data_IF_044082282396
#
_entry.id   IF_044082282396
#
_cell.length_a   1.000
_cell.length_b   1.000
_cell.length_c   1.000
_cell.angle_alpha   90.00
_cell.angle_beta   90.00
_cell.angle_gamma   90.00
#
_symmetry.space_group_name_H-M   'P 1'
#
loop_
_entity.id
_entity.type
_entity.pdbx_description
1 polymer ?
#
# COMPACT_ATOMS: atom_id res chain seq x y z
N UNK A 1 -7.47 -5.48 -24.44
CA UNK A 1 -8.23 -6.33 -23.20
C UNK A 1 -9.34 -7.78 -23.67
N UNK A 2 -9.93 -7.10 -24.23
CA UNK A 2 -10.54 -9.00 -25.06
C UNK A 2 -9.54 -9.89 -25.97
N UNK A 3 -9.00 -9.08 -26.31
CA UNK A 3 -8.34 -9.48 -27.73
C UNK A 3 -6.86 -10.19 -26.69
N UNK A 4 -6.47 -9.73 -25.95
CA UNK A 4 -5.46 -10.05 -24.83
C UNK A 4 -5.59 -11.28 -23.96
N UNK A 5 -7.23 -11.37 -23.96
CA UNK A 5 -7.45 -12.61 -23.05
C UNK A 5 -8.05 -13.80 -24.15
N UNK A 6 -7.98 -13.36 -25.34
CA UNK A 6 -8.46 -14.31 -26.46
C UNK A 6 -6.85 -15.47 -26.31
N UNK A 7 -6.83 -16.63 -26.36
CA UNK A 7 -5.19 -17.01 -26.27
C UNK A 7 -5.39 -18.18 -27.33
N UNK A 8 -6.43 -18.62 -27.44
CA UNK A 8 -6.23 -19.33 -28.82
C UNK A 8 -6.40 -18.82 -29.88
N UNK A 9 -6.77 -17.40 -30.07
CA UNK A 9 -7.18 -16.21 -31.07
C UNK A 9 -8.28 -16.39 -32.18
N UNK A 10 -9.84 -17.10 -31.68
CA UNK A 10 -10.69 -17.89 -32.56
C UNK A 10 -11.45 -16.43 -32.34
N UNK A 11 -11.13 -15.54 -31.77
CA UNK A 11 -12.21 -14.48 -31.70
C UNK A 11 -13.26 -14.65 -30.66
N UNK A 12 -13.14 -15.30 -29.79
CA UNK A 12 -14.32 -15.52 -28.85
C UNK A 12 -13.07 -15.43 -27.72
N UNK A 13 -13.87 -15.58 -26.31
CA UNK A 13 -13.44 -15.73 -24.73
C UNK A 13 -13.91 -16.46 -24.25
N UNK A 14 -13.72 -17.46 -23.69
CA UNK A 14 -14.00 -18.75 -23.55
C UNK A 14 -14.45 -18.45 -21.49
N UNK A 15 -15.06 -19.24 -20.88
CA UNK A 15 -14.81 -18.81 -19.47
C UNK A 15 -13.49 -19.33 -19.00
N UNK A 16 -13.35 -20.19 -19.27
CA UNK A 16 -11.53 -20.52 -18.56
C UNK A 16 -10.73 -19.38 -19.06
N UNK A 17 -10.77 -18.87 -20.04
CA UNK A 17 -9.57 -17.77 -20.67
C UNK A 17 -9.96 -16.79 -20.02
N UNK A 18 -11.29 -15.88 -19.71
CA UNK A 18 -12.10 -15.44 -18.88
C UNK A 18 -11.71 -15.21 -17.65
N UNK A 19 -11.68 -16.44 -17.06
CA UNK A 19 -10.79 -16.58 -15.70
C UNK A 19 -9.25 -16.52 -15.89
N UNK A 20 -8.51 -17.37 -16.30
CA UNK A 20 -7.10 -17.11 -16.37
C UNK A 20 -6.57 -15.89 -16.88
N UNK A 21 -7.12 -15.15 -17.55
CA UNK A 21 -6.96 -13.50 -18.00
C UNK A 21 -7.51 -12.59 -17.17
N UNK A 22 -8.67 -13.15 -16.18
CA UNK A 22 -9.14 -12.17 -15.24
C UNK A 22 -7.96 -11.85 -13.98
N UNK A 23 -7.51 -13.09 -13.70
CA UNK A 23 -6.16 -13.68 -12.59
C UNK A 23 -5.29 -12.96 -13.06
N UNK A 24 -4.81 -12.54 -14.01
CA UNK A 24 -3.04 -12.10 -14.79
C UNK A 24 -3.77 -10.76 -15.29
N UNK A 25 -4.74 -10.21 -15.37
CA UNK A 25 -4.54 -8.89 -16.14
C UNK A 25 -5.21 -8.03 -15.01
N UNK A 26 -4.08 -7.11 -14.65
CA UNK A 26 -4.30 -5.92 -13.62
C UNK A 26 -5.30 -5.22 -13.41
N UNK A 27 -5.77 -4.86 -14.65
CA UNK A 27 -7.55 -4.08 -14.77
C UNK A 27 -8.53 -4.91 -14.51
N UNK A 28 -8.75 -6.42 -14.29
CA UNK A 28 -9.77 -6.81 -14.08
C UNK A 28 -10.02 -7.78 -12.83
N UNK A 29 -8.42 -7.54 -12.25
CA UNK A 29 -8.32 -8.21 -10.46
C UNK A 29 -9.42 -6.87 -10.00
N UNK A 30 -8.27 -5.60 -10.38
CA UNK A 30 -8.90 -4.51 -9.86
C UNK A 30 -9.79 -4.08 -9.73
N UNK A 31 -11.08 -4.17 -11.47
CA UNK A 31 -12.36 -4.10 -11.36
C UNK A 31 -13.06 -5.16 -10.40
N UNK A 32 -12.51 -6.64 -10.41
CA UNK A 32 -13.70 -7.40 -9.52
C UNK A 32 -13.18 -7.27 -8.19
N UNK A 33 -12.21 -6.45 -7.77
CA UNK A 33 -12.04 -6.29 -6.21
C UNK A 33 -10.94 -6.70 -5.64
N UNK A 34 -10.68 -7.82 -6.81
CA UNK A 34 -9.60 -9.14 -5.99
C UNK A 34 -8.23 -8.16 -5.64
N UNK A 35 -8.00 -8.28 -4.32
CA UNK A 35 -6.32 -7.66 -4.18
C UNK A 35 -5.75 -8.01 -4.98
N UNK A 36 -4.67 -7.52 -5.35
CA UNK A 36 -4.11 -7.31 -6.06
C UNK A 36 -2.44 -7.69 -5.24
N UNK A 37 -2.53 -8.91 -4.75
CA UNK A 37 -1.55 -9.00 -4.05
C UNK A 37 -0.42 -8.75 -4.12
N UNK A 38 0.62 -7.78 -3.47
CA UNK A 38 1.97 -7.34 -3.59
C UNK A 38 2.93 -8.54 -4.22
N UNK A 39 3.67 -8.90 -4.92
CA UNK A 39 4.42 -9.91 -5.02
C UNK A 39 5.86 -9.47 -4.71
N UNK A 40 6.08 -8.11 -4.97
CA UNK A 40 7.36 -7.77 -4.74
C UNK A 40 7.33 -6.44 -4.29
N UNK A 41 8.48 -6.15 -3.45
CA UNK A 41 8.63 -5.01 -2.45
C UNK A 41 8.93 -3.60 -4.02
N UNK A 42 8.56 -2.54 -3.64
CA UNK A 42 8.66 -1.75 -5.40
C UNK A 42 7.83 -1.61 -6.32
N UNK A 43 6.75 -2.73 -6.02
CA UNK A 43 5.30 -2.88 -7.15
C UNK A 43 4.46 -2.19 -6.64
N UNK A 44 3.97 -1.51 -8.14
CA UNK A 44 2.59 -0.56 -7.70
C UNK A 44 1.12 -1.61 -7.24
N UNK A 45 0.53 -1.54 -6.47
CA UNK A 45 -0.75 -2.07 -5.87
C UNK A 45 -1.83 -1.28 -6.32
N UNK A 46 -2.47 -1.38 -7.39
CA UNK A 46 -3.48 -0.59 -8.45
C UNK A 46 -4.84 -0.67 -7.97
N UNK A 47 -5.60 0.53 -7.95
CA UNK A 47 -6.87 0.52 -7.53
C UNK A 47 -7.38 1.28 -8.37
N UNK A 48 -9.05 1.04 -8.95
CA UNK A 48 -9.61 2.36 -9.76
C UNK A 48 -9.78 3.32 -8.89
N UNK A 49 -9.97 4.35 -9.86
CA UNK A 49 -9.94 5.81 -9.04
C UNK A 49 -10.79 6.61 -10.13
N UNK A 50 -12.06 7.23 -9.67
CA UNK A 50 -12.86 7.84 -9.92
C UNK A 50 -11.78 9.66 -9.96
N UNK A 51 -11.53 10.38 -10.67
CA UNK A 51 -10.69 11.29 -10.66
C UNK A 51 -12.17 12.80 -10.89
N UNK A 52 -12.48 13.24 -9.31
CA UNK A 52 -13.10 14.35 -9.57
C UNK A 52 -12.46 15.98 -9.79
N UNK A 53 -11.25 15.92 -10.56
CA UNK A 53 -10.53 16.95 -11.34
C UNK A 53 -10.29 16.17 -12.25
N UNK A 54 -9.56 17.00 -13.38
CA UNK A 54 -8.72 17.03 -14.45
C UNK A 54 -7.45 16.00 -14.09
N UNK A 55 -7.16 14.85 -13.92
CA UNK A 55 -5.73 13.79 -14.07
C UNK A 55 -5.17 13.63 -14.65
N UNK A 56 -4.10 13.12 -14.65
CA UNK A 56 -2.88 13.37 -16.03
C UNK A 56 -2.36 11.60 -15.77
N UNK A 57 -2.04 10.77 -16.83
CA UNK A 57 -1.20 9.45 -16.50
C UNK A 57 -0.10 9.54 -16.48
N UNK A 58 0.85 9.27 -15.39
CA UNK A 58 2.21 9.48 -15.40
C UNK A 58 2.96 8.44 -16.49
N UNK A 59 2.91 8.05 -17.11
CA UNK A 59 3.27 7.22 -18.38
C UNK A 59 3.41 8.25 -19.53
N UNK A 60 2.01 8.63 -20.06
CA UNK A 60 1.93 8.77 -21.04
C UNK A 60 1.68 10.50 -21.57
N UNK A 61 1.83 11.08 -19.86
CA UNK A 61 1.69 12.18 -20.09
C UNK A 61 0.34 12.85 -20.36
N UNK A 62 -0.60 12.25 -21.02
CA UNK A 62 -2.24 12.68 -21.62
C UNK A 62 -3.21 12.49 -20.26
N UNK A 63 -3.96 13.62 -20.17
CA UNK A 63 -5.43 13.75 -19.72
C UNK A 63 -5.77 11.95 -19.39
N UNK A 64 -6.40 11.62 -18.37
CA UNK A 64 -7.48 10.34 -18.20
C UNK A 64 -8.65 11.13 -17.90
N UNK A 65 -8.97 11.21 -19.42
CA UNK A 65 -10.59 11.23 -20.40
C UNK A 65 -11.70 10.08 -21.17
N UNK A 66 -12.42 10.14 -20.51
CA UNK A 66 -13.14 9.17 -21.21
C UNK A 66 -14.70 9.52 -20.34
N UNK A 67 -15.70 8.36 -20.96
CA UNK A 67 -17.15 8.48 -20.54
C UNK A 67 -16.82 7.43 -19.43
N UNK A 68 -16.94 8.16 -17.87
CA UNK A 68 -16.35 6.89 -17.10
C UNK A 68 -15.42 7.43 -16.22
N UNK A 69 -14.49 8.10 -16.43
CA UNK A 69 -13.24 9.07 -15.71
C UNK A 69 -12.62 8.65 -15.11
N UNK A 70 -12.27 6.91 -15.04
CA UNK A 70 -11.70 5.60 -14.59
C UNK A 70 -10.10 5.71 -14.81
N UNK A 71 -9.11 5.94 -13.94
CA UNK A 71 -7.67 5.61 -14.37
C UNK A 71 -7.50 4.35 -13.53
N UNK A 72 -6.65 4.03 -13.14
CA UNK A 72 -5.68 3.21 -12.10
C UNK A 72 -4.64 4.10 -11.29
N UNK A 73 -4.58 4.05 -10.20
CA UNK A 73 -3.82 4.52 -9.44
C UNK A 73 -3.65 3.61 -7.98
N UNK A 74 -2.07 3.79 -8.04
CA UNK A 74 -1.40 2.93 -6.95
C UNK A 74 -1.54 3.57 -5.80
N UNK A 75 -1.82 2.38 -4.54
CA UNK A 75 -2.09 2.81 -3.46
C UNK A 75 -1.34 3.59 -2.27
N UNK A 76 0.13 3.24 -2.53
CA UNK A 76 0.94 3.20 -1.93
C UNK A 76 1.49 4.75 -2.14
N UNK A 77 2.05 4.85 -3.77
CA UNK A 77 2.59 6.00 -3.85
C UNK A 77 1.86 7.47 -4.57
N UNK A 78 0.43 6.70 -5.02
CA UNK A 78 -0.41 7.47 -5.63
C UNK A 78 -0.19 8.15 -7.16
N UNK A 79 1.04 7.33 -7.91
CA UNK A 79 1.35 7.34 -8.81
C UNK A 79 -0.25 6.75 -10.32
N UNK A 80 -0.46 7.52 -11.21
CA UNK A 80 -1.93 7.03 -11.89
C UNK A 80 -1.57 7.27 -13.34
N UNK A 81 -1.70 6.04 -14.23
CA UNK A 81 -2.05 5.70 -15.41
C UNK A 81 -3.29 5.23 -15.53
N UNK A 82 -3.88 5.17 -17.17
CA UNK A 82 -4.63 4.70 -18.09
C UNK A 82 -4.25 3.62 -17.58
N UNK A 83 -5.60 2.78 -18.32
CA UNK A 83 -6.01 1.32 -18.18
C UNK A 83 -4.64 0.37 -19.51
N UNK A 84 -5.22 1.00 -20.17
CA UNK A 84 -3.74 0.71 -21.52
C UNK A 84 -2.39 0.76 -20.93
N UNK A 85 -2.05 1.54 -19.84
CA UNK A 85 -0.78 2.39 -19.73
C UNK A 85 -0.20 1.15 -18.68
N UNK A 86 -0.86 0.39 -17.87
CA UNK A 86 -0.79 0.06 -16.58
C UNK A 86 0.75 -1.14 -16.32
N UNK A 87 0.61 -1.98 -17.52
CA UNK A 87 1.45 -3.11 -17.74
C UNK A 87 2.93 -2.69 -17.70
N UNK A 88 2.74 -1.26 -18.50
CA UNK A 88 4.00 -0.55 -18.89
C UNK A 88 4.48 0.76 -18.39
N UNK A 89 3.75 0.27 -16.46
CA UNK A 89 4.10 1.49 -15.43
C UNK A 89 5.57 0.82 -15.10
N UNK A 90 6.48 1.68 -14.84
CA UNK A 90 8.09 0.92 -14.53
C UNK A 90 7.59 0.80 -13.01
N UNK A 91 8.48 -0.58 -12.32
CA UNK A 91 8.38 -0.78 -11.02
C UNK A 91 9.19 0.56 -10.08
N UNK A 92 8.63 1.40 -9.46
CA UNK A 92 9.33 2.90 -9.52
C UNK A 92 8.01 3.11 -8.23
N UNK A 93 7.57 2.23 -7.32
CA UNK A 93 7.06 2.50 -6.28
C UNK A 93 7.68 2.71 -5.26
N UNK A 94 7.17 3.09 -3.91
CA UNK A 94 8.04 3.61 -2.84
C UNK A 94 8.25 1.68 -2.33
N UNK A 95 9.12 1.95 -1.80
CA UNK A 95 9.85 0.74 -0.90
C UNK A 95 8.74 1.01 0.44
N UNK A 96 8.08 0.07 1.30
CA UNK A 96 7.61 -0.75 2.56
C UNK A 96 8.43 -0.39 3.50
N UNK A 97 9.34 -1.64 3.17
CA UNK A 97 10.64 -2.10 4.16
C UNK A 97 12.01 -1.80 3.52
N UNK A 98 12.69 -2.21 4.54
CA UNK A 98 14.45 -1.96 3.59
C UNK A 98 15.14 -3.45 3.80
N UNK A 99 15.61 -3.58 2.86
CA UNK A 99 16.32 -5.00 2.22
C UNK A 99 17.27 -5.28 2.95
N UNK A 100 17.90 -4.25 3.13
CA UNK A 100 19.76 -4.16 4.03
C UNK A 100 19.54 -3.78 4.99
N UNK A 101 20.43 -4.74 6.32
CA UNK A 101 20.57 -4.15 7.29
C UNK A 101 21.33 -3.07 7.82
N UNK A 102 21.90 -2.82 7.00
CA UNK A 102 22.49 -1.19 6.78
C UNK A 102 21.41 -0.39 5.99
N UNK A 103 20.75 0.26 7.16
CA UNK A 103 19.86 1.14 6.59
C UNK A 103 20.49 2.47 6.37
N UNK A 104 20.00 3.28 5.49
CA UNK A 104 20.63 5.04 5.08
C UNK A 104 20.29 5.19 6.21
N UNK A 105 21.39 6.04 6.47
CA UNK A 105 21.24 7.11 7.88
C UNK A 105 19.52 8.40 7.29
N UNK A 106 19.68 8.21 6.48
CA UNK A 106 18.83 9.23 6.12
C UNK A 106 17.46 8.64 4.77
N UNK A 107 16.23 8.98 5.05
CA UNK A 107 15.06 8.71 4.34
C UNK A 107 15.19 9.65 3.01
N UNK A 108 15.40 8.84 2.03
CA UNK A 108 15.58 10.14 1.07
C UNK A 108 13.56 10.19 0.76
N UNK A 109 13.22 11.63 -0.24
CA UNK A 109 12.41 11.85 -0.71
C UNK A 109 12.14 10.78 -1.53
N UNK A 110 10.30 10.26 -1.75
CA UNK A 110 9.88 9.86 -2.73
C UNK A 110 9.33 10.55 -3.43
N UNK A 111 9.28 11.10 -4.71
CA UNK A 111 8.88 11.86 -5.13
C UNK A 111 8.01 11.45 -6.59
N UNK A 112 6.50 11.60 -6.48
CA UNK A 112 5.32 11.50 -7.66
C UNK A 112 5.29 13.05 -8.64
N UNK A 113 5.54 12.65 -9.74
CA UNK A 113 5.07 13.96 -10.62
C UNK A 113 3.77 14.23 -10.84
N UNK A 114 3.20 15.42 -11.56
CA UNK A 114 2.29 15.71 -11.20
C UNK A 114 0.37 15.45 -10.43
N UNK A 115 -0.72 15.48 -10.91
CA UNK A 115 -1.98 15.47 -10.07
C UNK A 115 -1.98 16.80 -8.96
N UNK A 116 -1.11 17.61 -8.60
CA UNK A 116 -0.71 18.21 -7.93
C UNK A 116 -1.33 19.70 -7.83
N UNK A 117 -2.71 19.20 -6.65
CA UNK A 117 -3.92 20.72 -6.75
C UNK A 117 -3.42 21.35 -5.18
N UNK A 118 -2.51 22.35 -5.46
CA UNK A 118 -1.98 23.16 -4.36
C UNK A 118 -0.97 24.30 -4.86
N UNK A 119 -0.58 24.66 -3.69
CA UNK A 119 0.83 26.01 -3.55
C UNK A 119 2.29 25.09 -3.48
N UNK A 120 3.00 25.66 -4.10
CA UNK A 120 4.32 25.32 -3.88
C UNK A 120 4.69 25.22 -2.56
N UNK A 121 5.58 24.68 -2.05
CA UNK A 121 5.22 25.09 -0.34
C UNK A 121 7.13 25.86 -0.30
N UNK A 122 7.70 26.27 -0.99
CA UNK A 122 8.86 26.90 -1.28
C UNK A 122 8.46 28.07 -1.82
N UNK A 123 7.96 28.47 -2.87
CA UNK A 123 7.60 29.61 -3.35
C UNK A 123 5.88 30.23 -3.30
N UNK A 124 5.31 29.45 -2.72
CA UNK A 124 3.95 30.08 -2.34
C UNK A 124 2.78 30.11 -3.56
N UNK A 125 3.31 29.96 -4.92
CA UNK A 125 2.56 29.70 -6.26
C UNK A 125 1.81 28.88 -6.55
N UNK A 126 0.70 28.71 -6.86
CA UNK A 126 -0.29 27.94 -7.34
C UNK A 126 0.97 26.88 -8.48
N UNK A 127 0.36 25.55 -8.26
CA UNK A 127 1.62 24.75 -9.42
C UNK A 127 0.56 24.44 -10.60
N UNK A 128 0.90 25.04 -11.49
CA UNK A 128 -0.44 25.17 -12.66
C UNK A 128 0.07 23.93 -13.45
N UNK A 129 -1.25 22.85 -13.50
CA UNK A 129 -1.15 21.97 -14.62
C UNK A 129 -1.17 22.03 -16.09
N UNK A 130 -1.11 23.23 -16.58
CA UNK A 130 -1.47 23.46 -17.81
C UNK A 130 -0.77 22.55 -18.69
N UNK A 131 -1.32 22.27 -19.26
CA UNK A 131 -1.03 20.92 -20.69
C UNK A 131 -0.12 20.11 -20.12
N UNK A 132 -0.57 19.20 -19.02
CA UNK A 132 0.46 17.99 -18.58
C UNK A 132 1.12 17.92 -16.90
N UNK A 133 1.45 17.07 -16.79
CA UNK A 133 1.82 17.02 -15.29
C UNK A 133 3.23 17.46 -15.27
N UNK A 134 2.91 18.28 -13.88
CA UNK A 134 3.98 19.43 -13.60
C UNK A 134 3.85 19.87 -11.74
N UNK A 135 4.90 19.71 -11.31
CA UNK A 135 5.12 19.76 -9.57
C UNK A 135 5.54 18.27 -9.27
N UNK A 136 5.89 18.19 -8.00
CA UNK A 136 5.87 17.14 -7.97
C UNK A 136 5.97 17.34 -6.06
N UNK A 137 5.53 16.20 -5.66
CA UNK A 137 4.40 15.62 -4.41
C UNK A 137 5.02 14.27 -3.27
N UNK A 138 5.82 14.56 -2.42
CA UNK A 138 6.72 13.72 -1.69
C UNK A 138 5.82 12.93 -1.44
N UNK A 139 5.70 11.19 -1.16
CA UNK A 139 4.51 10.49 -0.58
C UNK A 139 4.78 10.79 0.77
N UNK A 140 5.75 10.57 1.69
CA UNK A 140 6.69 10.41 2.86
C UNK A 140 6.03 11.95 3.73
N UNK A 141 6.42 12.74 3.17
CA UNK A 141 6.84 14.16 4.41
C UNK A 141 5.32 14.80 3.45
N UNK A 142 4.91 14.55 2.26
CA UNK A 142 3.28 15.49 1.67
C UNK A 142 3.62 16.68 0.75
N UNK A 143 5.04 17.45 0.94
CA UNK A 143 5.26 18.61 0.20
C UNK A 143 5.24 18.61 -0.73
N UNK A 144 4.72 19.43 -1.62
CA UNK A 144 4.22 19.50 -2.75
C UNK A 144 5.33 21.05 -3.61
N UNK A 145 5.66 21.03 -4.44
CA UNK A 145 6.63 21.48 -5.02
C UNK A 145 6.52 22.08 -6.55
N UNK A 146 6.89 22.96 -7.33
CA UNK A 146 7.23 23.10 -8.63
C UNK A 146 8.64 22.55 -8.70
N UNK A 147 8.47 21.29 -9.79
CA UNK A 147 9.79 20.69 -10.75
C UNK A 147 11.12 21.26 -10.38
N UNK A 148 11.48 22.94 -11.13
CA UNK A 148 12.19 23.96 -10.78
C UNK A 148 12.44 24.18 -8.95
N UNK A 149 11.52 23.69 -7.99
CA UNK A 149 11.36 24.20 -6.47
C UNK A 149 12.23 23.02 -5.75
N UNK A 150 12.11 21.91 -6.17
CA UNK A 150 12.35 21.08 -5.49
C UNK A 150 14.10 20.76 -4.94
N UNK A 151 15.01 21.22 -5.44
CA UNK A 151 16.07 21.73 -5.21
C UNK A 151 16.30 22.38 -3.74
N UNK A 152 15.26 22.44 -3.13
CA UNK A 152 15.44 23.33 -1.70
C UNK A 152 14.52 22.49 -0.76
N UNK A 153 14.10 20.76 -1.20
CA UNK A 153 13.49 20.19 -0.42
C UNK A 153 14.33 19.56 0.41
N UNK A 154 16.02 19.61 0.56
CA UNK A 154 16.58 19.13 1.21
C UNK A 154 17.23 17.92 0.90
N UNK A 155 18.42 16.90 1.43
CA UNK A 155 18.82 15.92 0.85
C UNK A 155 18.08 14.90 1.21
N UNK A 156 17.33 15.24 2.12
CA UNK A 156 16.71 13.98 3.65
C UNK A 156 14.94 14.36 3.61
N UNK A 157 14.46 12.96 3.51
CA UNK A 157 12.89 13.87 4.12
C UNK A 157 12.87 13.63 5.86
N UNK A 158 12.05 14.55 5.98
CA UNK A 158 11.69 14.28 7.23
C UNK A 158 10.31 13.41 7.91
N UNK A 159 9.87 13.28 6.57
CA UNK A 159 8.38 12.81 6.88
C UNK A 159 7.51 14.13 6.99
N UNK A 160 7.63 14.96 7.33
CA UNK A 160 6.76 16.22 7.54
C UNK A 160 5.83 16.09 8.99
N UNK A 161 4.88 17.24 9.06
CA UNK A 161 3.83 17.21 10.62
C UNK A 161 3.28 15.99 11.40
N UNK A 162 3.94 14.89 10.13
CA UNK A 162 3.25 13.70 11.14
C UNK A 162 4.75 12.39 10.83
N UNK A 163 5.41 12.86 10.87
CA UNK A 163 6.67 12.36 11.23
C UNK A 163 6.68 10.93 12.34
N UNK A 164 6.00 12.04 13.70
CA UNK A 164 5.81 10.76 15.28
C UNK A 164 5.01 10.08 14.71
N UNK A 165 4.05 9.59 14.08
CA UNK A 165 2.67 8.73 13.23
C UNK A 165 3.67 7.93 12.24
N UNK A 166 4.50 7.75 11.32
CA UNK A 166 4.60 7.30 10.69
C UNK A 166 5.66 6.35 10.78
N UNK A 167 5.52 5.14 10.69
CA UNK A 167 7.09 4.19 10.97
C UNK A 167 7.53 3.97 9.29
N UNK A 168 8.87 4.90 9.22
CA UNK A 168 9.77 4.94 7.59
C UNK A 168 10.05 3.41 7.57
N UNK A 169 9.81 3.44 6.04
CA UNK A 169 10.67 1.63 5.33
C UNK A 169 11.55 1.59 6.06
N UNK A 170 13.15 2.45 5.95
CA UNK A 170 13.80 2.35 7.16
C UNK A 170 14.16 1.79 8.32
N UNK A 171 12.74 1.90 9.22
CA UNK A 171 12.93 1.52 10.17
C UNK A 171 11.99 -0.06 10.15
N UNK A 172 11.72 -0.69 8.74
CA UNK A 172 11.01 -1.87 9.09
C UNK A 172 11.52 -2.68 8.15
N UNK A 173 11.94 -3.96 8.79
CA UNK A 173 12.90 -4.91 8.28
C UNK A 173 12.04 -6.61 8.19
N UNK A 174 11.73 -6.83 7.35
CA UNK A 174 10.95 -8.31 7.10
C UNK A 174 12.02 -9.29 7.42
N UNK A 175 11.83 -9.96 8.87
CA UNK A 175 12.26 -11.07 9.23
C UNK A 175 13.00 -12.40 7.65
N UNK A 176 12.27 -12.80 7.57
CA UNK A 176 12.36 -13.80 6.10
C UNK A 176 13.26 -13.02 5.53
N UNK A 177 14.23 -12.04 5.56
CA UNK A 177 15.18 -11.71 4.38
C UNK A 177 16.46 -12.19 5.13
N UNK A 178 16.74 -12.46 6.11
CA UNK A 178 17.61 -13.00 6.83
C UNK A 178 17.84 -14.54 6.97
N UNK A 179 16.64 -15.39 6.35
CA UNK A 179 17.02 -16.47 6.57
C UNK A 179 17.54 -17.24 4.73
N UNK A 180 17.48 -16.23 4.26
CA UNK A 180 18.11 -16.19 2.43
C UNK A 180 19.33 -15.77 2.63
N UNK A 181 20.61 -15.42 3.36
CA UNK A 181 22.14 -14.86 3.10
C UNK A 181 22.61 -15.82 3.94
N UNK A 182 22.45 -17.15 4.95
CA UNK A 182 23.36 -18.49 4.94
C UNK A 182 23.85 -18.62 3.96
N UNK A 183 25.05 -19.16 3.44
CA UNK A 183 25.31 -20.45 2.79
C UNK A 183 26.17 -21.73 3.31
N UNK A 184 26.57 -22.49 2.57
CA UNK A 184 25.78 -23.87 1.79
C UNK A 184 25.94 -24.80 3.08
N UNK A 185 25.23 -25.10 3.43
CA UNK A 185 24.63 -25.82 4.51
C UNK A 185 25.16 -27.97 3.88
N UNK A 186 26.13 -28.06 4.68
CA UNK A 186 26.77 -29.17 5.05
C UNK A 186 25.42 -30.53 5.73
N UNK A 187 25.20 -31.27 4.82
CA UNK A 187 24.55 -32.24 5.77
C UNK A 187 24.67 -32.52 6.79
N UNK A 188 24.29 -32.26 7.87
CA UNK A 188 23.30 -32.19 9.01
C UNK A 188 22.35 -32.72 9.36
N UNK A 189 21.66 -33.72 9.69
CA UNK A 189 20.59 -34.19 9.76
C UNK A 189 19.61 -33.28 10.51
N UNK A 190 18.24 -33.09 9.62
CA UNK A 190 17.08 -32.13 10.60
C UNK A 190 17.04 -32.02 11.79
N UNK A 191 17.04 -30.49 11.96
CA UNK A 191 15.98 -29.79 12.98
C UNK A 191 14.90 -29.50 12.65
N UNK A 192 13.90 -29.83 12.28
CA UNK A 192 12.26 -29.02 12.13
C UNK A 192 11.79 -28.38 13.54
N UNK A 193 12.28 -26.94 13.14
CA UNK A 193 11.94 -26.33 14.49
C UNK A 193 10.23 -25.52 13.27
N UNK A 194 9.59 -26.09 13.38
CA UNK A 194 7.97 -25.37 14.27
C UNK A 194 7.61 -26.74 14.81
N UNK A 195 7.05 -26.22 16.01
CA UNK A 195 5.58 -27.14 16.65
C UNK A 195 4.62 -26.53 16.08
N UNK A 196 3.87 -27.03 14.54
CA UNK A 196 2.50 -27.18 14.34
C UNK A 196 1.97 -28.25 15.21
N UNK A 197 1.45 -27.77 16.08
CA UNK A 197 0.45 -28.68 17.00
C UNK A 197 -0.89 -29.78 16.29
N UNK A 198 -0.86 -29.91 15.33
CA UNK A 198 -1.38 -31.34 15.08
C UNK A 198 -0.89 -32.47 15.21
N UNK A 199 -1.69 -32.72 16.32
CA UNK A 199 -1.76 -34.53 16.68
C UNK A 199 -1.36 -34.43 18.07
N UNK A 200 -0.68 -33.21 18.92
CA UNK A 200 0.03 -34.01 19.74
C UNK A 200 -1.17 -33.53 21.01
N UNK A 201 -2.01 -34.36 22.40
CA UNK A 201 -3.02 -34.21 22.87
C UNK A 201 -2.60 -33.32 23.91
N UNK A 202 -3.60 -32.40 24.14
CA UNK A 202 -3.62 -31.16 24.99
C UNK A 202 -3.24 -31.64 26.75
N UNK A 203 -3.07 -32.33 27.30
CA UNK A 203 -2.54 -32.91 28.16
C UNK A 203 -0.72 -32.45 27.77
N UNK A 204 0.21 -33.25 26.83
CA UNK A 204 1.32 -32.99 27.07
C UNK A 204 1.57 -31.68 26.88
N UNK A 205 0.46 -30.72 25.78
CA UNK A 205 0.84 -29.25 25.81
C UNK A 205 0.64 -28.62 26.91
N UNK A 206 -0.09 -28.59 27.75
CA UNK A 206 -0.57 -28.33 29.21
C UNK A 206 0.51 -28.47 30.18
N UNK A 207 1.82 -29.83 29.95
CA UNK A 207 2.56 -30.07 30.62
C UNK A 207 4.01 -29.15 30.41
N UNK A 208 4.17 -28.99 29.10
CA UNK A 208 4.96 -28.02 28.25
C UNK A 208 5.08 -26.21 29.03
N UNK A 209 3.80 -26.11 29.07
CA UNK A 209 3.76 -25.01 29.59
C UNK A 209 3.74 -24.79 31.15
N UNK A 210 3.27 -25.29 31.99
CA UNK A 210 3.69 -25.67 33.60
C UNK A 210 5.26 -25.90 33.51
N UNK A 211 6.65 -26.05 33.14
CA UNK A 211 7.41 -26.09 32.81
C UNK A 211 8.34 -24.98 32.26
N UNK A 212 7.68 -23.99 31.37
CA UNK A 212 8.28 -23.31 30.66
C UNK A 212 8.70 -22.28 31.60
N UNK A 213 9.85 -21.60 31.48
CA UNK A 213 10.36 -20.36 32.19
C UNK A 213 9.85 -18.99 31.52
N UNK A 214 9.13 -18.00 32.57
CA UNK A 214 8.61 -16.67 32.05
C UNK A 214 9.57 -15.66 32.05
N UNK A 215 9.63 -15.08 30.70
CA UNK A 215 10.49 -14.24 30.59
C UNK A 215 9.94 -12.74 30.76
N UNK A 216 10.09 -11.93 31.18
CA UNK A 216 9.31 -10.46 30.81
C UNK A 216 10.60 -9.77 29.54
N UNK A 217 9.70 -8.95 29.29
CA UNK A 217 9.82 -8.85 27.85
C UNK A 217 9.80 -7.22 28.30
N UNK A 218 11.16 -6.83 28.06
CA UNK A 218 11.78 -5.18 28.57
C UNK A 218 10.86 -4.29 28.08
N UNK A 219 10.09 -3.72 29.25
CA UNK A 219 8.26 -2.74 28.66
C UNK A 219 9.14 -1.77 27.78
N UNK A 220 8.59 -1.33 26.70
CA UNK A 220 8.37 0.32 26.27
C UNK A 220 6.91 0.39 26.72
N UNK A 221 7.07 1.08 27.49
CA UNK A 221 5.42 2.10 27.94
C UNK A 221 4.92 3.02 26.69
N UNK A 222 4.14 2.40 25.73
CA UNK A 222 3.74 2.98 25.07
C UNK A 222 3.10 3.66 26.01
N UNK A 223 2.19 4.84 26.38
CA UNK A 223 0.77 5.78 26.87
C UNK A 223 0.26 5.43 25.35
N UNK A 224 -0.89 4.44 25.38
CA UNK A 224 -1.91 4.64 24.49
C UNK A 224 -2.61 5.29 25.16
N UNK A 225 -3.40 6.36 25.50
CA UNK A 225 -4.36 6.66 26.11
C UNK A 225 -5.83 6.26 24.46
N UNK A 226 -6.66 5.15 25.66
CA UNK A 226 -7.25 4.86 24.65
C UNK A 226 -8.55 6.10 23.89
N UNK A 227 -8.21 6.61 23.14
CA UNK A 227 -8.98 6.63 22.32
C UNK A 227 -8.98 5.56 21.67
N UNK A 228 -10.85 5.01 21.37
CA UNK A 228 -10.97 3.96 20.79
C UNK A 228 -10.71 3.74 19.33
N UNK A 229 -9.81 3.02 18.74
CA UNK A 229 -9.25 2.70 17.70
C UNK A 229 -10.23 2.33 16.24
N UNK A 230 -11.58 2.03 16.80
CA UNK A 230 -12.48 1.91 16.07
C UNK A 230 -12.78 3.12 14.67
N UNK A 231 -12.33 3.94 15.23
CA UNK A 231 -12.39 5.47 14.12
C UNK A 231 -11.12 5.14 12.90
N UNK A 232 -10.18 4.52 13.35
CA UNK A 232 -9.26 4.57 12.26
C UNK A 232 -9.74 3.38 11.17
N UNK A 233 -10.44 2.48 11.53
CA UNK A 233 -10.67 1.27 10.67
C UNK A 233 -12.37 1.71 10.14
N UNK A 234 -12.72 2.36 10.95
CA UNK A 234 -14.15 3.19 10.54
C UNK A 234 -13.76 4.54 9.59
N UNK A 235 -12.90 4.85 9.78
CA UNK A 235 -11.95 5.76 8.51
C UNK A 235 -11.41 5.39 7.41
N UNK A 236 -10.81 4.38 7.12
CA UNK A 236 -10.41 3.20 6.44
C UNK A 236 -11.62 2.90 5.49
N UNK A 237 -12.96 2.29 6.37
CA UNK A 237 -13.63 1.55 5.27
C UNK A 237 -14.92 2.78 5.00
N UNK A 238 -14.87 3.83 5.50
CA UNK A 238 -15.33 5.06 5.03
C UNK A 238 -14.86 5.48 3.61
N UNK A 239 -13.90 5.74 4.17
CA UNK A 239 -13.02 6.55 2.69
C UNK A 239 -12.75 5.37 1.66
N UNK A 240 -12.96 3.95 1.69
CA UNK A 240 -13.05 2.94 0.60
C UNK A 240 -14.30 2.98 -0.25
N UNK A 241 -15.37 3.43 0.95
CA UNK A 241 -16.23 3.42 -0.19
C UNK A 241 -16.58 4.41 -0.77
N UNK A 242 -16.62 5.88 -0.11
CA UNK A 242 -16.72 7.01 -0.86
C UNK A 242 -15.96 6.94 -2.08
N UNK A 243 -14.49 6.03 -2.09
CA UNK A 243 -13.41 6.25 -3.37
C UNK A 243 -14.49 5.12 -4.63
N UNK A 244 -15.46 4.41 -4.04
CA UNK A 244 -15.48 3.43 -4.72
C UNK A 244 -16.83 3.62 -5.43
N UNK A 245 -17.93 4.55 -4.49
CA UNK A 245 -18.95 5.11 -4.67
C UNK A 245 -19.37 6.46 -4.91
N UNK A 246 -18.22 6.93 -5.23
CA UNK A 246 -18.54 8.97 -4.94
C UNK A 246 -20.05 9.47 -4.85
N UNK A 247 -20.76 9.05 -6.09
CA UNK A 247 -22.40 10.08 -6.05
C UNK A 247 -23.09 10.00 -4.82
N UNK A 248 -22.89 8.51 -3.82
CA UNK A 248 -23.35 8.41 -2.46
C UNK A 248 -22.90 8.93 -1.58
N UNK A 249 -21.52 9.68 -1.69
CA UNK A 249 -21.08 10.62 -0.90
C UNK A 249 -20.69 12.45 -0.90
N UNK A 250 -21.64 12.84 -1.88
CA UNK A 250 -21.55 13.66 -2.15
C UNK A 250 -22.53 14.78 -1.74
N UNK A 251 -23.34 14.42 -0.08
CA UNK A 251 -23.80 15.48 0.56
C UNK A 251 -22.99 15.40 2.04
N UNK A 252 -22.65 16.33 3.10
CA UNK A 252 -22.39 16.31 4.69
C UNK A 252 -22.81 15.55 5.55
N UNK A 253 -24.32 15.58 5.04
CA UNK A 253 -25.41 14.81 6.05
C UNK A 253 -25.11 13.53 5.55
N UNK A 254 -25.57 13.00 3.82
CA UNK A 254 -25.16 11.41 3.85
C UNK A 254 -23.86 10.91 4.06
N UNK A 255 -22.59 11.85 4.10
CA UNK A 255 -21.55 11.26 4.60
C UNK A 255 -21.40 11.05 6.14
N UNK A 256 -21.96 11.73 7.14
CA UNK A 256 -22.41 11.54 8.26
C UNK A 256 -23.09 10.66 8.63
N UNK A 257 -24.55 10.12 7.76
CA UNK A 257 -24.90 9.06 7.83
C UNK A 257 -24.19 7.70 7.91
N UNK A 258 -23.31 7.70 6.51
CA UNK A 258 -22.89 6.54 6.03
C UNK A 258 -21.46 6.62 7.57
N UNK A 259 -21.14 7.23 7.78
CA UNK A 259 -20.07 6.98 8.62
C UNK A 259 -20.83 6.73 9.92
N UNK A 260 -21.44 6.86 10.12
CA UNK A 260 -22.20 6.14 11.34
C UNK A 260 -22.82 5.21 11.20
N UNK A 261 -23.13 4.63 9.85
CA UNK A 261 -23.52 2.74 9.36
C UNK A 261 -22.24 2.35 9.76
N UNK A 262 -21.27 2.77 9.25
CA UNK A 262 -19.93 2.03 9.31
C UNK A 262 -19.95 1.63 10.96
N UNK A 263 -20.03 2.72 11.62
CA UNK A 263 -19.06 2.58 12.95
C UNK A 263 -19.96 1.26 13.36
N UNK A 264 -21.45 1.37 12.95
CA UNK A 264 -22.51 0.38 13.65
C UNK A 264 -22.61 -1.27 13.18
N UNK A 265 -21.43 -1.09 12.16
CA UNK A 265 -21.71 -2.49 11.58
C UNK A 265 -20.10 -3.09 11.71
N UNK A 266 -20.11 -3.89 12.73
CA UNK A 266 -18.78 -4.00 13.38
C UNK A 266 -18.05 -5.42 12.10
N UNK A 267 -16.67 -5.56 11.77
CA UNK A 267 -16.36 -7.07 11.30
C UNK A 267 -14.84 -6.70 11.53
N UNK A 268 -14.36 -7.01 12.38
CA UNK A 268 -12.96 -6.68 12.79
C UNK A 268 -12.57 -8.24 13.39
N UNK A 269 -11.74 -8.64 11.50
CA UNK A 269 -10.78 -9.34 11.82
C UNK A 269 -9.48 -8.92 11.61
N UNK A 270 -8.52 -9.42 12.68
CA UNK A 270 -7.08 -8.50 12.82
C UNK A 270 -6.07 -9.34 11.84
N UNK A 271 -5.80 -8.12 10.87
CA UNK A 271 -5.35 -8.44 9.36
C UNK A 271 -3.46 -8.76 9.44
N UNK A 272 -3.64 -8.51 10.65
CA UNK A 272 -1.80 -8.34 11.15
C UNK A 272 -1.71 -9.21 12.46
N UNK A 273 -2.07 -10.38 12.42
CA UNK A 273 -2.10 -11.04 13.17
C UNK A 273 -0.53 -11.59 13.64
N UNK A 274 0.45 -11.80 15.02
CA UNK A 274 2.02 -11.72 15.35
C UNK A 274 2.74 -11.31 14.30
N UNK A 275 2.32 -9.78 13.77
CA UNK A 275 2.99 -8.83 12.90
C UNK A 275 4.58 -9.05 13.78
N UNK A 276 4.51 -8.75 15.06
CA UNK A 276 5.92 -8.65 15.66
C UNK A 276 6.81 -9.95 15.11
N UNK A 277 6.52 -10.59 15.18
CA UNK A 277 7.10 -12.22 14.78
C UNK A 277 7.30 -12.28 13.17
N UNK A 278 7.35 -11.56 12.44
CA UNK A 278 7.24 -11.28 10.71
C UNK A 278 8.54 -10.24 10.86
N UNK A 279 8.32 -9.17 11.60
CA UNK A 279 8.85 -7.63 11.47
C UNK A 279 9.55 -7.36 12.57
N UNK A 280 10.99 -6.99 12.39
CA UNK A 280 12.30 -6.44 13.29
C UNK A 280 12.06 -5.16 13.15
N UNK A 281 11.75 -4.11 14.05
CA UNK A 281 12.07 -2.73 14.22
C UNK A 281 13.57 -2.36 14.28
N UNK A 282 13.95 -1.45 13.44
CA UNK A 282 15.74 -0.88 13.47
C UNK A 282 15.52 0.03 13.63
#
# INVERSE_FOLDING_TARGET
MMVEIDYDADGTVSLDEWNRGGMTTIPLLVLLGLDTNVKEDGEHAWRLKHFNRPAYCNLCLNMLVGLGKKGLCCIFCKFTVHERCVQRAPASCVATYCKSRRAPAALAHHWVEGNCHGKCARCRKKIKGYNGITGLHCRWCHVTLHNRCVGSAGGACTLGRHARHILPPTAIRPLVLDRQRSLPHRHTPDKKCTPRYEGESIHKILDKIGRASTVMMDRWHIHVENSTDEDAAICVKFHTERERNPDKFSSRMKNKLWYFEFATSEQFAASCKNLHENIELV
#
